data_IF_017401276138
#
_entry.id   IF_017401276138
#
_cell.length_a   1.000
_cell.length_b   1.000
_cell.length_c   1.000
_cell.angle_alpha   90.00
_cell.angle_beta   90.00
_cell.angle_gamma   90.00
#
_symmetry.space_group_name_H-M   'P 1'
#
loop_
_entity.id
_entity.type
_entity.pdbx_description
1 polymer ?
#
# COMPACT_ATOMS: atom_id res chain seq x y z
N UNK A 1 16.35 -17.59 18.06
CA UNK A 1 17.16 -17.22 17.47
C UNK A 1 18.08 -15.95 17.84
N UNK A 2 19.01 -16.10 17.69
CA UNK A 2 20.19 -14.92 18.11
C UNK A 2 20.43 -14.01 17.55
N UNK A 3 19.89 -12.52 17.91
CA UNK A 3 20.13 -11.32 17.21
C UNK A 3 21.43 -10.85 17.80
N UNK A 4 22.07 -10.01 16.96
CA UNK A 4 23.67 -8.93 17.67
C UNK A 4 23.00 -7.79 17.41
N UNK A 5 22.86 -7.25 18.56
CA UNK A 5 22.41 -5.67 18.59
C UNK A 5 23.47 -4.98 18.01
N UNK A 6 23.30 -3.75 17.35
CA UNK A 6 24.42 -3.19 16.76
C UNK A 6 24.06 -1.47 16.68
N UNK A 7 23.09 -1.28 17.40
CA UNK A 7 22.80 0.16 17.83
C UNK A 7 21.86 0.09 19.41
N UNK A 8 21.52 1.54 19.12
CA UNK A 8 20.26 1.20 20.62
C UNK A 8 18.88 1.01 19.90
N UNK A 9 18.76 0.96 18.50
CA UNK A 9 17.77 0.98 17.39
C UNK A 9 17.69 -0.43 16.46
N UNK A 10 18.66 -0.93 16.33
CA UNK A 10 19.23 -1.73 15.02
C UNK A 10 20.02 -2.94 15.52
N UNK A 11 19.36 -4.37 15.16
CA UNK A 11 19.90 -5.05 15.24
C UNK A 11 20.10 -6.03 14.07
N UNK A 12 20.82 -6.50 14.12
CA UNK A 12 21.33 -7.51 12.92
C UNK A 12 20.84 -9.37 12.82
N UNK A 13 20.37 -9.68 12.23
CA UNK A 13 20.04 -11.08 12.44
C UNK A 13 21.28 -11.76 11.69
N UNK A 14 22.46 -12.54 11.89
CA UNK A 14 23.38 -12.50 11.42
C UNK A 14 23.35 -13.80 10.09
N UNK A 15 23.85 -13.67 9.27
CA UNK A 15 23.80 -14.86 7.82
C UNK A 15 23.96 -16.31 8.53
N UNK A 16 22.81 -17.32 8.49
CA UNK A 16 22.98 -18.16 9.27
C UNK A 16 22.08 -19.46 8.33
N UNK A 17 22.61 -20.80 8.02
CA UNK A 17 22.07 -21.74 6.99
C UNK A 17 21.68 -21.30 5.37
N UNK A 18 20.58 -21.28 4.81
CA UNK A 18 20.82 -20.89 3.29
C UNK A 18 20.58 -19.39 3.25
N UNK A 19 20.37 -18.45 4.30
CA UNK A 19 20.44 -17.21 4.29
C UNK A 19 21.52 -16.48 3.23
N UNK A 20 21.09 -15.72 2.56
CA UNK A 20 21.93 -15.45 1.16
C UNK A 20 22.64 -13.56 2.11
N UNK A 21 22.37 -13.18 2.04
CA UNK A 21 22.17 -11.74 3.15
C UNK A 21 21.86 -11.53 4.65
N UNK A 22 22.07 -11.48 5.78
CA UNK A 22 21.97 -11.26 6.70
C UNK A 22 20.62 -10.15 7.25
N UNK A 23 19.56 -10.32 8.22
CA UNK A 23 18.57 -9.81 8.08
C UNK A 23 18.90 -8.23 8.96
N UNK A 24 18.34 -7.18 8.83
CA UNK A 24 18.61 -5.97 9.41
C UNK A 24 17.29 -5.64 10.23
N UNK A 25 16.62 -5.91 11.27
CA UNK A 25 15.75 -5.20 12.11
C UNK A 25 15.58 -3.61 12.73
N UNK A 26 15.33 -2.76 12.57
CA UNK A 26 15.36 -1.51 13.00
C UNK A 26 13.97 -1.76 14.31
N UNK A 27 14.30 -1.86 15.66
CA UNK A 27 13.59 -1.67 16.79
C UNK A 27 14.40 -1.36 18.35
N UNK A 28 13.14 -0.78 18.58
CA UNK A 28 13.16 -0.92 20.33
C UNK A 28 13.84 -2.12 21.02
N UNK A 29 14.29 -2.03 22.13
CA UNK A 29 14.22 -3.91 22.97
C UNK A 29 12.62 -3.90 23.26
N UNK A 30 12.18 -3.31 23.50
CA UNK A 30 10.50 -3.41 23.91
C UNK A 30 9.65 -4.06 22.76
N UNK A 31 9.90 -3.00 21.34
CA UNK A 31 9.46 -3.89 20.56
C UNK A 31 9.91 -5.20 19.72
N UNK A 32 11.35 -5.59 20.30
CA UNK A 32 11.63 -6.89 20.00
C UNK A 32 11.80 -7.99 20.90
N UNK A 33 10.92 -7.82 22.08
CA UNK A 33 10.76 -9.11 23.18
C UNK A 33 9.77 -9.68 22.65
N UNK A 34 8.15 -9.32 22.07
CA UNK A 34 7.21 -10.12 21.55
C UNK A 34 7.89 -11.27 20.53
N UNK A 35 8.63 -10.27 19.64
CA UNK A 35 9.11 -11.01 18.35
C UNK A 35 9.91 -12.55 18.66
N UNK A 36 10.63 -12.34 19.89
CA UNK A 36 11.76 -13.13 20.50
C UNK A 36 11.17 -14.35 21.17
N UNK A 37 9.63 -14.21 22.02
CA UNK A 37 9.46 -15.21 22.56
C UNK A 37 7.82 -16.09 22.04
N UNK A 38 7.91 -16.19 20.60
CA UNK A 38 6.83 -16.86 20.01
C UNK A 38 6.90 -18.16 20.25
N UNK A 39 5.78 -18.73 20.71
CA UNK A 39 5.74 -20.50 20.81
C UNK A 39 5.08 -21.56 19.97
N UNK A 40 5.42 -22.65 19.53
CA UNK A 40 4.45 -23.17 18.83
C UNK A 40 4.24 -23.18 17.45
N UNK A 41 3.40 -23.33 16.77
CA UNK A 41 2.97 -22.95 15.13
C UNK A 41 2.33 -21.51 14.57
N UNK A 42 2.87 -20.55 15.87
CA UNK A 42 2.46 -19.41 15.27
C UNK A 42 3.35 -18.73 14.22
N UNK A 43 2.91 -18.46 13.43
CA UNK A 43 4.31 -17.16 12.34
C UNK A 43 4.87 -16.07 13.05
N UNK A 44 6.02 -16.07 13.21
CA UNK A 44 7.15 -15.22 13.42
C UNK A 44 7.71 -14.66 12.48
N UNK A 45 7.49 -13.20 12.77
CA UNK A 45 7.59 -12.06 11.66
C UNK A 45 9.40 -12.36 11.90
N UNK A 46 10.27 -12.38 12.66
CA UNK A 46 11.74 -12.72 12.62
C UNK A 46 12.27 -14.15 11.44
N UNK A 47 11.30 -15.15 11.78
CA UNK A 47 11.51 -16.12 10.83
C UNK A 47 11.26 -15.80 9.17
N UNK A 48 10.45 -14.93 9.12
CA UNK A 48 10.03 -14.51 7.98
C UNK A 48 11.00 -13.64 7.21
N UNK A 49 11.44 -12.77 8.45
CA UNK A 49 13.06 -12.41 7.81
C UNK A 49 14.06 -13.35 7.40
N UNK A 50 13.96 -13.64 7.73
CA UNK A 50 15.48 -15.12 7.57
C UNK A 50 15.00 -15.84 6.27
N UNK A 51 13.69 -15.92 6.51
CA UNK A 51 13.34 -16.37 5.05
C UNK A 51 13.55 -15.97 3.67
N UNK A 52 12.39 -14.69 3.80
CA UNK A 52 13.01 -13.64 2.96
C UNK A 52 15.02 -13.25 2.66
N UNK A 53 15.59 -13.60 3.26
CA UNK A 53 16.88 -13.35 3.28
C UNK A 53 17.57 -14.74 2.47
N UNK A 54 16.62 -15.26 2.60
CA UNK A 54 17.14 -17.04 1.81
C UNK A 54 17.24 -16.63 0.02
N UNK A 55 16.24 -15.91 -0.18
CA UNK A 55 15.63 -16.06 -1.71
C UNK A 55 16.86 -15.39 -2.87
N UNK A 56 16.67 -15.89 -3.45
CA UNK A 56 17.45 -15.76 -4.69
C UNK A 56 17.89 -14.08 -5.60
N UNK A 57 19.13 -14.03 -5.17
CA UNK A 57 18.99 -12.61 -5.71
C UNK A 57 18.70 -11.25 -5.22
N UNK A 58 18.59 -11.47 -3.90
CA UNK A 58 18.16 -10.78 -2.13
C UNK A 58 19.74 -10.01 -2.41
N UNK A 59 19.33 -8.25 -2.27
CA UNK A 59 20.77 -7.54 -1.92
C UNK A 59 20.67 -6.90 -0.55
N UNK A 60 22.10 -6.73 -0.43
CA UNK A 60 22.60 -6.36 0.89
C UNK A 60 21.77 -6.98 2.09
N UNK A 61 20.20 -6.92 2.49
CA UNK A 61 19.57 -7.46 3.87
C UNK A 61 18.31 -7.81 3.37
N UNK A 62 17.53 -8.62 3.78
CA UNK A 62 15.93 -8.67 4.14
C UNK A 62 15.90 -7.48 5.77
N UNK A 63 14.97 -6.55 5.32
CA UNK A 63 14.80 -5.53 6.08
C UNK A 63 13.52 -5.90 6.90
N UNK A 64 13.12 -5.48 8.03
CA UNK A 64 12.40 -5.53 8.88
C UNK A 64 12.28 -3.61 9.84
N UNK A 65 11.38 -3.02 9.00
CA UNK A 65 10.87 -1.99 10.12
C UNK A 65 10.00 -1.72 11.61
N UNK A 66 10.15 -0.63 12.03
CA UNK A 66 9.84 -0.68 13.78
C UNK A 66 8.29 -1.13 13.88
N UNK A 67 7.62 -1.17 12.86
CA UNK A 67 6.18 -1.76 12.98
C UNK A 67 5.94 -3.11 12.66
N UNK A 68 7.20 -3.77 12.51
CA UNK A 68 7.30 -5.55 12.15
C UNK A 68 6.35 -6.31 12.40
N UNK A 69 5.68 -6.90 12.27
CA UNK A 69 4.74 -8.46 12.47
C UNK A 69 4.74 -9.46 11.90
N UNK A 70 4.00 -10.45 11.72
CA UNK A 70 3.81 -11.74 10.69
C UNK A 70 3.12 -11.31 9.65
N UNK A 71 3.47 -11.64 8.57
CA UNK A 71 2.64 -11.52 7.25
C UNK A 71 2.81 -12.37 6.58
N UNK A 72 1.83 -12.70 4.97
CA UNK A 72 2.18 -13.74 4.55
C UNK A 72 3.29 -14.08 3.72
N UNK A 73 3.67 -14.70 3.96
CA UNK A 73 5.24 -15.21 4.02
C UNK A 73 6.74 -14.21 4.28
N UNK A 74 6.19 -12.90 4.03
CA UNK A 74 6.69 -11.56 4.08
C UNK A 74 6.24 -11.22 5.62
N UNK A 75 7.28 -10.49 6.51
CA UNK A 75 6.64 -9.82 7.86
C UNK A 75 5.90 -8.92 6.54
N UNK A 76 4.72 -8.32 7.68
CA UNK A 76 4.55 -6.89 7.41
C UNK A 76 5.70 -5.90 8.24
N UNK A 77 5.61 -4.67 7.34
CA UNK A 77 6.98 -3.70 7.80
C UNK A 77 8.11 -4.45 7.45
N UNK A 78 8.30 -5.15 6.77
CA UNK A 78 9.49 -5.81 5.91
C UNK A 78 10.30 -5.41 4.65
N UNK A 79 11.09 -4.98 4.14
CA UNK A 79 11.58 -4.43 3.09
C UNK A 79 12.72 -5.38 2.50
N UNK A 80 12.76 -5.67 1.13
CA UNK A 80 13.55 -6.80 0.32
C UNK A 80 14.04 -6.11 -0.89
N UNK A 81 15.00 -5.87 -1.48
CA UNK A 81 15.10 -5.39 -2.44
C UNK A 81 15.92 -6.61 -3.65
N UNK A 82 16.04 -7.17 -5.21
CA UNK A 82 16.15 -8.10 -5.38
C UNK A 82 17.01 -7.49 -6.67
N UNK A 83 18.05 -8.48 -7.03
CA UNK A 83 18.43 -7.98 -8.73
C UNK A 83 17.43 -8.57 -9.51
N UNK A 84 17.39 -7.55 -10.26
CA UNK A 84 16.87 -7.74 -11.98
C UNK A 84 16.71 -8.99 -12.61
N UNK A 85 18.54 -9.45 -12.66
CA UNK A 85 18.66 -10.45 -13.40
C UNK A 85 18.84 -11.56 -12.36
N UNK A 86 18.92 -11.98 -11.29
CA UNK A 86 18.96 -13.10 -11.12
C UNK A 86 17.78 -13.09 -10.00
N UNK A 87 17.21 -11.93 -9.26
CA UNK A 87 16.32 -12.11 -7.83
C UNK A 87 14.90 -12.55 -8.54
N UNK A 88 14.01 -12.46 -7.75
CA UNK A 88 12.63 -13.24 -7.87
C UNK A 88 11.52 -12.13 -7.25
N UNK A 89 10.60 -12.06 -7.98
CA UNK A 89 9.07 -11.02 -7.28
C UNK A 89 8.33 -12.32 -6.72
N UNK A 90 7.83 -11.47 -5.26
CA UNK A 90 7.11 -12.21 -4.72
C UNK A 90 6.04 -11.98 -4.12
N UNK A 91 4.93 -12.69 -3.82
CA UNK A 91 3.32 -12.53 -4.02
C UNK A 91 3.32 -11.73 -2.44
N UNK A 92 3.84 -12.29 -1.67
CA UNK A 92 3.71 -12.32 -0.12
C UNK A 92 4.69 -10.48 -0.11
N UNK A 93 5.58 -10.59 -0.41
CA UNK A 93 6.37 -9.53 -0.56
C UNK A 93 5.82 -7.47 -1.19
N UNK A 94 4.74 -8.01 -1.80
CA UNK A 94 3.85 -7.11 -2.11
C UNK A 94 2.41 -6.71 -1.19
N UNK A 95 1.93 -7.90 -0.68
CA UNK A 95 0.99 -8.64 -0.20
C UNK A 95 -0.94 -8.30 -1.06
N UNK A 96 -1.84 -8.41 -0.37
CA UNK A 96 -3.17 -8.68 -1.35
C UNK A 96 -3.33 -7.35 -1.65
N UNK A 97 -3.82 -6.45 -0.91
CA UNK A 97 -4.01 -4.77 -0.77
C UNK A 97 -3.38 -4.20 -2.04
N UNK A 98 -3.06 -4.38 -3.03
CA UNK A 98 -1.89 -3.58 -3.44
C UNK A 98 -1.58 -2.16 -3.35
N UNK A 99 -0.71 -1.12 -3.04
CA UNK A 99 -0.62 0.23 -3.53
C UNK A 99 -1.97 0.67 -2.22
N UNK A 100 -2.40 -0.38 -1.07
CA UNK A 100 -2.78 0.05 0.30
C UNK A 100 -1.89 1.10 0.80
N UNK A 101 -2.28 2.66 1.06
CA UNK A 101 -1.54 4.04 0.90
C UNK A 101 -2.06 5.32 1.24
N UNK A 102 -1.50 5.81 1.87
CA UNK A 102 -1.85 7.15 2.15
C UNK A 102 -1.87 8.40 1.29
N UNK A 103 -3.03 9.43 1.35
CA UNK A 103 -2.65 10.71 0.46
C UNK A 103 -3.28 11.61 1.82
N UNK A 104 -2.86 12.64 2.09
CA UNK A 104 -2.80 13.69 3.09
C UNK A 104 -3.63 14.98 1.99
N UNK A 105 -4.36 15.65 2.33
CA UNK A 105 -4.78 17.50 2.05
C UNK A 105 -5.11 17.98 2.80
N UNK A 106 -3.70 18.86 2.76
CA UNK A 106 -3.51 20.13 3.38
C UNK A 106 -5.01 21.38 2.95
N UNK A 107 -5.10 21.83 4.11
CA UNK A 107 -6.38 22.78 3.90
C UNK A 107 -5.75 23.72 4.38
N UNK A 108 -6.31 25.65 4.15
CA UNK A 108 -6.00 25.94 4.42
C UNK A 108 -6.64 26.54 5.72
N UNK A 109 -7.77 25.50 6.50
CA UNK A 109 -8.39 25.72 7.99
C UNK A 109 -7.59 25.80 9.15
N UNK A 110 -7.85 26.04 9.80
CA UNK A 110 -7.31 25.73 11.07
C UNK A 110 -8.60 24.55 12.14
N UNK A 111 -7.72 24.66 13.08
CA UNK A 111 -8.73 23.91 14.38
C UNK A 111 -9.80 24.57 14.92
N UNK A 112 -10.08 25.76 15.01
CA UNK A 112 -10.97 26.57 15.45
C UNK A 112 -12.15 26.66 14.04
N UNK A 113 -11.93 26.16 13.31
CA UNK A 113 -12.74 26.64 11.88
C UNK A 113 -13.77 25.07 11.96
N UNK A 114 -13.03 23.66 12.87
CA UNK A 114 -13.42 22.97 12.77
C UNK A 114 -14.07 22.94 14.30
N UNK A 115 -13.61 23.18 15.23
CA UNK A 115 -14.39 22.68 16.56
C UNK A 115 -15.72 23.09 16.64
N UNK A 116 -16.09 24.10 15.56
CA UNK A 116 -17.90 24.37 16.55
C UNK A 116 -18.53 23.20 15.57
N UNK A 117 -18.33 22.67 14.62
CA UNK A 117 -18.70 21.83 13.53
C UNK A 117 -18.46 20.09 13.02
N UNK A 118 -17.35 19.80 14.14
CA UNK A 118 -16.68 18.57 13.70
C UNK A 118 -18.12 17.54 13.06
N UNK A 119 -19.68 17.54 14.39
CA UNK A 119 -20.34 16.62 13.32
C UNK A 119 -21.05 16.98 11.77
N UNK A 120 -20.84 18.11 11.49
CA UNK A 120 -21.77 18.53 10.48
C UNK A 120 -20.46 17.96 10.19
N UNK A 121 -19.33 17.95 9.33
CA UNK A 121 -17.88 17.62 8.81
C UNK A 121 -18.09 16.31 8.88
N UNK A 122 -17.81 15.57 9.70
CA UNK A 122 -18.13 13.68 9.50
C UNK A 122 -19.15 13.48 8.63
N UNK A 123 -20.47 13.93 8.71
CA UNK A 123 -21.70 13.60 8.49
C UNK A 123 -21.65 13.58 7.25
N UNK A 124 -20.96 14.82 6.67
CA UNK A 124 -21.02 14.91 5.27
C UNK A 124 -19.95 14.54 4.76
N UNK A 125 -18.80 14.18 4.80
CA UNK A 125 -18.03 12.85 4.60
C UNK A 125 -18.32 11.90 4.37
N UNK A 126 -19.47 10.94 5.80
CA UNK A 126 -19.62 10.00 5.67
C UNK A 126 -20.94 9.72 4.17
N UNK A 127 -21.36 10.99 4.47
CA UNK A 127 -22.34 10.75 3.05
C UNK A 127 -21.95 11.03 1.54
N UNK A 128 -20.84 11.66 1.85
CA UNK A 128 -20.21 11.93 0.47
C UNK A 128 -19.10 10.51 0.04
N UNK A 129 -17.91 10.03 0.98
CA UNK A 129 -17.24 9.21 0.73
C UNK A 129 -17.83 7.97 1.24
N UNK A 130 -18.09 6.89 0.54
CA UNK A 130 -18.87 5.53 0.62
C UNK A 130 -17.61 4.74 1.43
N UNK A 131 -18.29 4.14 2.37
CA UNK A 131 -17.16 3.35 4.02
C UNK A 131 -17.80 2.04 3.75
N UNK A 132 -17.04 0.82 4.13
CA UNK A 132 -17.77 -0.40 4.55
C UNK A 132 -17.30 -1.82 3.74
N UNK A 133 -17.84 -2.55 4.41
CA UNK A 133 -17.87 -3.76 3.82
C UNK A 133 -18.87 -3.83 2.08
N UNK A 134 -18.25 -3.73 1.07
CA UNK A 134 -20.10 -4.00 -0.09
C UNK A 134 -20.04 -2.79 -0.29
N UNK A 135 -19.84 -1.54 0.01
CA UNK A 135 -20.11 -0.34 -0.25
C UNK A 135 -19.49 0.20 -1.68
N UNK A 136 -20.64 0.54 -2.34
CA UNK A 136 -20.59 0.78 -3.68
C UNK A 136 -20.35 2.44 -3.84
N UNK A 137 -19.44 2.83 -5.07
CA UNK A 137 -18.93 4.28 -5.44
C UNK A 137 -20.08 4.34 -6.45
N UNK A 138 -20.45 5.53 -6.50
CA UNK A 138 -20.98 6.36 -7.46
C UNK A 138 -20.87 5.74 -8.70
N UNK A 139 -19.60 6.03 -9.58
CA UNK A 139 -19.09 5.31 -10.55
C UNK A 139 -19.02 3.83 -11.00
N UNK A 140 -20.38 3.48 -12.07
CA UNK A 140 -20.60 2.57 -12.60
C UNK A 140 -19.63 1.83 -13.50
N UNK A 141 -18.30 1.53 -13.37
CA UNK A 141 -17.80 0.95 -14.46
C UNK A 141 -18.12 -0.47 -15.31
N UNK A 142 -17.82 -0.06 -16.58
CA UNK A 142 -17.92 -1.22 -17.42
C UNK A 142 -16.41 -2.38 -17.21
N UNK A 143 -16.49 -3.23 -17.67
CA UNK A 143 -15.11 -4.22 -17.51
C UNK A 143 -14.22 -3.35 -18.47
N UNK A 144 -14.42 -2.96 -19.91
CA UNK A 144 -13.56 -1.94 -20.36
C UNK A 144 -12.95 -0.34 -19.90
N UNK A 145 -13.96 0.28 -19.46
CA UNK A 145 -13.44 1.12 -18.50
C UNK A 145 -12.40 0.62 -17.00
N UNK A 146 -12.70 -0.45 -16.47
CA UNK A 146 -12.01 -0.77 -15.86
C UNK A 146 -10.34 -1.03 -16.46
N UNK A 147 -10.32 -1.38 -17.60
CA UNK A 147 -9.19 -2.11 -18.44
C UNK A 147 -8.56 0.22 -18.59
N UNK A 148 -9.23 1.00 -18.63
CA UNK A 148 -8.73 1.91 -18.56
C UNK A 148 -8.18 2.43 -17.62
N UNK A 149 -8.91 2.26 -16.39
CA UNK A 149 -8.19 2.09 -14.83
C UNK A 149 -7.02 1.93 -14.63
N UNK A 150 -7.11 0.67 -15.12
CA UNK A 150 -5.81 -0.06 -14.61
C UNK A 150 -4.19 0.24 -15.61
N UNK A 151 -4.81 0.76 -16.37
CA UNK A 151 -3.96 1.79 -17.43
C UNK A 151 -3.57 2.90 -17.23
N UNK A 152 -3.77 4.18 -16.30
CA UNK A 152 -4.34 5.08 -16.85
C UNK A 152 -4.10 6.19 -15.28
N UNK A 153 -4.38 4.70 -14.07
CA UNK A 153 -4.31 5.50 -12.54
C UNK A 153 -5.13 6.13 -12.69
N UNK A 154 -4.47 7.59 -11.71
CA UNK A 154 -5.28 8.76 -11.18
C UNK A 154 -5.92 10.07 -12.81
N UNK A 155 -4.87 9.47 -14.02
CA UNK A 155 -5.57 10.14 -14.89
C UNK A 155 -7.00 9.85 -15.26
N UNK A 156 -7.20 8.55 -15.26
CA UNK A 156 -8.95 8.36 -15.52
C UNK A 156 -9.84 8.64 -14.58
N UNK A 157 -9.22 9.61 -13.54
CA UNK A 157 -10.59 10.13 -12.64
C UNK A 157 -10.55 11.70 -13.12
N UNK A 158 -8.81 11.82 -13.29
CA UNK A 158 -8.87 13.52 -14.05
C UNK A 158 -9.70 13.12 -15.38
N UNK A 159 -9.84 12.75 -16.09
CA UNK A 159 -10.66 12.47 -17.42
C UNK A 159 -12.14 12.21 -17.07
N UNK A 160 -12.42 12.00 -16.13
CA UNK A 160 -13.92 11.86 -15.47
C UNK A 160 -14.62 12.55 -14.62
N UNK A 161 -13.43 14.01 -14.81
CA UNK A 161 -13.72 15.38 -13.53
C UNK A 161 -13.61 15.22 -12.12
N UNK A 162 -12.69 14.10 -11.55
CA UNK A 162 -12.35 13.85 -10.40
C UNK A 162 -10.94 14.47 -10.04
N UNK A 163 -10.93 15.44 -9.09
CA UNK A 163 -10.09 16.17 -9.04
C UNK A 163 -9.01 17.10 -10.33
N UNK A 164 -8.30 17.81 -10.04
CA UNK A 164 -7.63 18.77 -10.46
C UNK A 164 -6.40 18.63 -11.25
N UNK A 165 -5.56 18.34 -12.69
CA UNK A 165 -4.38 18.32 -13.39
C UNK A 165 -3.18 18.71 -11.99
N UNK A 166 -3.28 19.88 -11.62
CA UNK A 166 -2.14 19.87 -9.83
C UNK A 166 -1.71 18.99 -9.01
N UNK A 167 -3.02 18.21 -8.96
CA UNK A 167 -3.02 17.01 -8.11
C UNK A 167 -1.88 15.59 -8.35
N UNK A 168 -1.61 15.35 -9.55
CA UNK A 168 -0.32 14.49 -10.31
C UNK A 168 0.36 14.94 -9.40
N UNK A 169 1.27 16.11 -9.66
CA UNK A 169 2.50 16.54 -9.19
C UNK A 169 3.19 15.84 -7.85
N UNK A 170 1.71 15.39 -7.19
CA UNK A 170 2.13 15.37 -5.47
C UNK A 170 1.78 13.90 -5.47
N UNK A 171 1.03 13.19 -6.10
CA UNK A 171 1.19 11.77 -5.91
C UNK A 171 3.05 10.82 -7.10
N UNK A 172 3.26 9.77 -5.47
CA UNK A 172 3.96 9.53 -6.43
C UNK A 172 3.60 8.58 -7.75
N UNK A 173 4.95 8.02 -8.41
CA UNK A 173 5.09 7.72 -9.75
C UNK A 173 3.52 8.75 -10.88
N UNK A 174 3.29 10.16 -10.13
CA UNK A 174 2.47 10.66 -10.89
C UNK A 174 0.81 10.45 -10.83
N UNK A 175 0.47 9.32 -10.04
CA UNK A 175 -0.69 8.77 -9.44
C UNK A 175 -0.49 7.56 -10.80
N UNK A 176 0.27 7.06 -11.81
CA UNK A 176 0.33 6.24 -12.82
C UNK A 176 1.52 5.58 -12.97
N UNK A 177 1.53 4.04 -12.77
CA UNK A 177 2.13 3.03 -12.88
C UNK A 177 2.50 2.69 -14.61
N UNK A 178 3.58 2.61 -14.91
CA UNK A 178 3.83 2.15 -16.54
C UNK A 178 4.31 0.98 -16.32
N UNK A 179 3.56 0.06 -17.47
CA UNK A 179 4.34 -1.30 -17.67
C UNK A 179 2.56 -2.12 -16.99
N UNK A 180 1.72 -1.42 -16.96
CA UNK A 180 0.32 -2.15 -16.27
C UNK A 180 -0.58 -2.71 -17.36
N UNK A 181 -0.95 -3.87 -17.20
CA UNK A 181 -1.50 -4.72 -18.09
C UNK A 181 -2.68 -5.73 -17.64
N UNK A 182 -3.74 -4.62 -18.36
CA UNK A 182 -5.22 -5.07 -17.96
C UNK A 182 -5.36 -6.73 -18.14
N UNK A 183 -4.61 -7.24 -19.45
CA UNK A 183 -4.68 -8.74 -19.77
C UNK A 183 -3.95 -9.73 -18.61
N UNK A 184 -3.41 -9.22 -17.88
CA UNK A 184 -2.60 -10.02 -16.67
C UNK A 184 -3.59 -10.19 -15.13
N UNK A 185 -4.58 -9.18 -15.71
CA UNK A 185 -5.88 -9.66 -14.44
C UNK A 185 -6.94 -9.97 -14.88
N UNK A 186 -7.47 -10.98 -13.64
CA UNK A 186 -8.54 -11.85 -14.41
C UNK A 186 -10.21 -11.10 -14.47
N UNK A 187 -10.44 -11.18 -15.00
CA UNK A 187 -11.66 -11.36 -15.51
C UNK A 187 -13.16 -11.35 -14.07
N UNK A 188 -12.28 -12.08 -13.10
CA UNK A 188 -13.09 -12.29 -11.36
C UNK A 188 -12.76 -10.55 -10.74
N UNK A 189 -11.46 -10.39 -11.07
CA UNK A 189 -10.67 -9.51 -10.56
C UNK A 189 -11.55 -8.24 -11.22
N UNK A 190 -11.52 -7.83 -12.14
CA UNK A 190 -12.12 -6.38 -12.61
C UNK A 190 -14.03 -6.41 -12.63
N UNK A 191 -14.32 -7.54 -12.42
CA UNK A 191 -15.94 -7.88 -12.27
C UNK A 191 -16.28 -7.23 -10.57
N UNK A 192 -15.17 -7.60 -9.28
CA UNK A 192 -15.60 -7.07 -7.99
C UNK A 192 -14.97 -6.14 -7.98
N UNK A 193 -14.45 -4.98 -8.87
CA UNK A 193 -14.07 -3.81 -9.36
C UNK A 193 -15.51 -2.98 -9.99
N UNK A 194 -16.43 -3.29 -10.28
CA UNK A 194 -17.26 -2.22 -11.25
C UNK A 194 -17.99 -0.90 -10.43
N UNK A 195 -17.81 -1.08 -9.28
CA UNK A 195 -18.73 -0.10 -8.22
C UNK A 195 -18.00 0.09 -6.90
N UNK A 196 -16.30 -0.30 -6.88
CA UNK A 196 -14.89 0.15 -5.68
C UNK A 196 -14.68 0.81 -5.78
N UNK A 197 -14.35 1.91 -6.78
CA UNK A 197 -14.16 3.24 -7.52
C UNK A 197 -14.72 4.21 -6.70
N UNK A 198 -13.52 4.97 -5.87
CA UNK A 198 -14.24 5.62 -4.99
C UNK A 198 -14.93 5.24 -4.05
N UNK A 199 -14.19 4.39 -3.07
CA UNK A 199 -14.68 3.61 -1.96
C UNK A 199 -13.61 3.40 -0.85
N UNK A 200 -13.58 3.60 0.53
CA UNK A 200 -12.68 3.14 1.29
C UNK A 200 -12.54 1.88 1.23
N UNK A 201 -13.61 0.97 1.81
CA UNK A 201 -13.92 0.04 2.08
C UNK A 201 -13.71 -0.46 3.66
N UNK A 202 -12.97 -1.47 4.42
CA UNK A 202 -12.98 -1.74 5.32
C UNK A 202 -11.68 -1.91 5.95
N UNK A 203 -11.29 -2.62 7.49
CA UNK A 203 -10.24 -2.95 7.73
C UNK A 203 -9.52 -1.69 7.98
N UNK A 204 -8.20 -1.69 8.08
CA UNK A 204 -7.66 0.10 8.31
C UNK A 204 -7.57 0.67 7.88
N UNK A 205 -8.49 1.08 6.68
CA UNK A 205 -8.83 1.95 5.86
C UNK A 205 -9.94 3.20 6.77
N UNK A 206 -9.48 4.52 6.29
CA UNK A 206 -10.26 5.20 6.89
C UNK A 206 -9.85 6.16 6.23
N UNK A 207 -11.03 7.65 6.61
CA UNK A 207 -10.88 8.81 6.26
C UNK A 207 -10.73 9.55 7.61
N UNK A 208 -9.77 10.72 7.83
CA UNK A 208 -9.34 11.17 9.06
C UNK A 208 -9.45 12.64 9.14
N UNK A 209 -10.22 13.49 9.42
CA UNK A 209 -9.97 15.27 9.66
C UNK A 209 -9.25 15.24 11.08
N UNK A 210 -7.63 15.98 10.59
CA UNK A 210 -6.88 15.86 11.73
C UNK A 210 -6.09 17.27 11.81
N UNK A 211 -5.66 17.42 12.77
CA UNK A 211 -4.83 18.80 13.28
C UNK A 211 -3.47 18.41 13.15
N UNK A 212 -2.19 19.79 13.36
CA UNK A 212 -1.13 19.50 13.30
C UNK A 212 -1.13 19.87 14.82
N UNK A 213 -0.72 19.33 15.27
CA UNK A 213 -0.55 19.58 16.98
C UNK A 213 0.97 19.98 17.09
N UNK A 214 1.89 19.39 16.47
CA UNK A 214 3.58 20.02 17.02
C UNK A 214 3.85 19.79 15.64
N UNK A 215 4.70 20.60 15.53
CA UNK A 215 6.19 20.82 14.15
C UNK A 215 7.42 20.60 14.59
N UNK A 216 7.85 19.50 14.65
CA UNK A 216 9.32 18.97 14.87
C UNK A 216 10.69 20.12 13.76
N UNK A 217 10.24 19.87 12.66
CA UNK A 217 11.51 19.85 11.58
C UNK A 217 10.87 21.05 10.62
N UNK A 218 10.55 22.80 11.10
CA UNK A 218 9.97 24.03 10.35
C UNK A 218 10.25 24.12 9.29
N UNK A 219 11.49 23.98 8.76
CA UNK A 219 11.96 23.92 7.21
C UNK A 219 10.87 23.01 6.35
N UNK A 220 10.90 21.83 6.61
CA UNK A 220 10.27 20.48 6.46
C UNK A 220 9.05 20.68 6.01
N UNK A 221 8.48 21.18 7.31
CA UNK A 221 6.75 21.32 7.44
C UNK A 221 6.46 22.79 6.29
N UNK A 222 7.59 24.19 6.23
CA UNK A 222 7.10 24.74 5.47
C UNK A 222 7.48 24.65 4.23
N UNK A 223 7.78 23.45 3.57
CA UNK A 223 8.11 22.88 2.28
C UNK A 223 7.02 22.38 1.77
N UNK A 224 6.38 21.48 3.06
CA UNK A 224 5.13 21.14 2.83
C UNK A 224 3.66 21.86 2.56
N UNK A 225 3.94 22.97 3.26
CA UNK A 225 2.60 24.36 3.38
C UNK A 225 2.05 23.62 4.48
N UNK A 226 2.77 23.05 5.82
CA UNK A 226 2.06 22.26 6.60
C UNK A 226 2.59 23.20 7.86
N UNK A 227 1.26 24.09 8.94
CA UNK A 227 1.64 24.98 10.35
C UNK A 227 0.65 24.40 11.45
N UNK A 228 1.57 24.06 12.55
CA UNK A 228 0.75 24.06 13.53
C UNK A 228 -0.66 24.49 13.86
N UNK A 229 -1.51 23.92 13.93
CA UNK A 229 -2.90 24.27 14.30
C UNK A 229 -3.72 24.15 12.64
N UNK A 230 -3.24 23.76 12.07
CA UNK A 230 -3.76 23.51 10.45
C UNK A 230 -4.59 22.00 10.81
N UNK A 231 -5.31 22.44 9.60
CA UNK A 231 -6.48 20.76 9.39
C UNK A 231 -5.57 20.27 8.19
N UNK A 232 -5.36 18.86 8.70
CA UNK A 232 -5.36 18.23 7.58
C UNK A 232 -6.18 16.80 7.14
N UNK A 233 -6.83 16.23 6.05
CA UNK A 233 -7.34 15.11 5.71
C UNK A 233 -6.38 14.06 5.03
N UNK A 234 -6.85 12.73 6.12
CA UNK A 234 -5.79 11.52 5.65
C UNK A 234 -7.00 10.87 5.09
N UNK A 235 -6.72 10.18 3.77
CA UNK A 235 -7.53 8.99 2.83
C UNK A 235 -6.27 8.02 2.94
N UNK A 236 -7.01 6.80 3.76
CA UNK A 236 -5.89 5.84 3.89
C UNK A 236 -7.16 4.59 2.83
N UNK A 237 -6.57 4.33 2.18
CA UNK A 237 -7.30 2.80 1.61
C UNK A 237 -6.34 2.56 0.34
N UNK A 238 -6.55 1.61 -0.35
CA UNK A 238 -5.77 0.49 -1.82
C UNK A 238 -6.57 0.80 -2.49
N UNK A 239 -6.05 -0.65 -3.48
CA UNK A 239 -6.38 -1.17 -4.94
C UNK A 239 -7.92 -1.97 -4.59
N UNK A 240 -8.62 -2.26 -3.42
CA UNK A 240 -9.68 -3.04 -2.87
C UNK A 240 -9.61 -4.40 -2.83
N UNK A 241 -11.20 -4.71 -3.70
CA UNK A 241 -11.27 -5.79 -4.08
C UNK A 241 -10.41 -6.19 -5.29
N UNK A 242 -10.08 -5.90 -6.28
CA UNK A 242 -9.32 -5.95 -7.37
C UNK A 242 -7.66 -6.59 -7.31
N UNK A 243 -6.86 -5.64 -6.01
CA UNK A 243 -5.78 -6.47 -5.52
C UNK A 243 -5.59 -7.49 -4.83
N UNK A 244 -6.69 -7.55 -3.88
CA UNK A 244 -6.66 -8.87 -3.06
C UNK A 244 -6.97 -9.99 -4.24
N UNK A 245 -7.61 -9.70 -5.14
CA UNK A 245 -8.10 -10.95 -6.19
C UNK A 245 -7.14 -11.22 -7.09
N UNK A 246 -5.71 -10.19 -7.68
CA UNK A 246 -4.77 -10.29 -8.07
C UNK A 246 -3.65 -11.08 -7.52
N UNK A 247 -3.59 -10.81 -5.89
CA UNK A 247 -2.97 -11.51 -4.89
C UNK A 247 -3.42 -13.34 -4.96
N UNK A 248 -4.64 -13.57 -4.90
CA UNK A 248 -5.02 -14.45 -4.83
C UNK A 248 -4.94 -15.64 -6.54
N UNK A 249 -5.31 -15.21 -7.04
CA UNK A 249 -4.57 -15.30 -8.50
C UNK A 249 -3.51 -16.06 -9.00
N UNK A 250 -2.62 -15.11 -8.46
CA UNK A 250 -1.13 -15.52 -8.89
C UNK A 250 -0.62 -16.30 -7.82
N UNK A 251 -1.18 -16.74 -6.69
CA UNK A 251 -0.85 -17.66 -5.07
C UNK A 251 -0.70 -18.66 -6.51
N UNK A 252 -1.20 -19.55 -6.97
CA UNK A 252 -1.38 -20.81 -7.61
C UNK A 252 -0.24 -20.92 -8.83
N UNK A 253 -0.04 -19.68 -9.52
CA UNK A 253 0.86 -19.17 -10.71
C UNK A 253 2.49 -19.41 -10.22
N UNK A 254 2.50 -18.75 -9.05
CA UNK A 254 3.72 -18.28 -8.55
C UNK A 254 4.40 -19.68 -7.74
N UNK A 255 3.49 -20.48 -7.09
CA UNK A 255 3.90 -21.82 -6.67
C UNK A 255 4.09 -22.67 -7.78
N UNK A 256 3.75 -22.83 -9.19
CA UNK A 256 3.83 -23.51 -9.66
C UNK A 256 5.46 -23.24 -10.62
N UNK A 257 5.60 -21.92 -10.49
CA UNK A 257 6.73 -20.76 -10.80
C UNK A 257 7.90 -21.32 -10.28
N UNK A 258 7.74 -21.61 -8.73
CA UNK A 258 8.61 -21.44 -7.74
C UNK A 258 9.23 -23.14 -7.73
N UNK A 259 8.47 -24.10 -7.82
CA UNK A 259 8.88 -25.57 -8.49
C UNK A 259 9.28 -25.32 -9.78
N UNK A 260 9.00 -25.04 -10.96
CA UNK A 260 10.07 -24.94 -11.81
C UNK A 260 10.70 -24.63 -12.09
N UNK A 261 11.56 -23.33 -11.44
CA UNK A 261 12.48 -22.55 -11.44
C UNK A 261 13.49 -23.29 -9.99
N UNK A 262 13.04 -24.24 -9.17
CA UNK A 262 13.46 -24.60 -8.25
C UNK A 262 14.19 -23.48 -7.31
N UNK A 263 13.08 -22.73 -7.01
CA UNK A 263 13.13 -21.49 -5.77
C UNK A 263 12.95 -22.33 -4.35
N UNK A 264 13.90 -22.45 -3.69
CA UNK A 264 14.35 -22.72 -2.41
C UNK A 264 13.61 -22.03 -1.39
N UNK A 265 11.95 -22.17 -1.72
CA UNK A 265 10.87 -21.33 -0.37
C UNK A 265 11.04 -22.21 0.73
N UNK A 266 10.78 -21.93 1.47
CA UNK A 266 11.08 -22.33 3.44
C UNK A 266 9.24 -22.54 3.47
N UNK A 267 8.46 -21.38 3.49
CA UNK A 267 6.83 -21.38 3.42
C UNK A 267 6.42 -21.52 2.47
N UNK A 268 5.03 -22.23 2.19
CA UNK A 268 3.91 -21.77 1.51
C UNK A 268 3.40 -20.46 1.11
N UNK A 269 3.34 -19.88 2.05
CA UNK A 269 3.28 -18.57 1.70
C UNK A 269 4.11 -17.69 0.52
N UNK A 270 5.52 -18.01 0.80
CA UNK A 270 6.97 -17.28 -0.26
C UNK A 270 6.61 -17.65 -1.83
N UNK A 271 5.84 -17.63 -1.92
CA UNK A 271 5.83 -18.41 -3.65
C UNK A 271 6.27 -16.95 -3.79
N UNK A 272 6.88 -16.83 -4.81
CA UNK A 272 7.75 -16.30 -5.89
C UNK A 272 8.06 -17.12 -7.58
N UNK A 273 8.37 -16.02 -8.18
CA UNK A 273 9.24 -16.26 -9.62
C UNK A 273 10.50 -15.43 -10.04
N UNK A 274 11.43 -15.66 -10.89
CA UNK A 274 12.44 -14.80 -11.09
C UNK A 274 11.60 -14.08 -11.83
N UNK A 275 12.11 -12.57 -11.58
CA UNK A 275 11.47 -11.37 -11.76
C UNK A 275 11.48 -11.10 -13.96
N UNK A 276 12.58 -11.77 -14.06
CA UNK A 276 12.22 -11.98 -15.98
C UNK A 276 11.70 -13.12 -16.33
N UNK A 277 11.35 -13.80 -15.46
CA UNK A 277 10.66 -15.15 -15.83
C UNK A 277 8.94 -14.40 -16.88
N UNK A 278 8.69 -15.25 -17.49
CA UNK A 278 7.07 -14.96 -17.91
C UNK A 278 6.35 -14.61 -16.85
N UNK A 279 6.08 -15.96 -15.93
CA UNK A 279 5.31 -15.95 -14.50
C UNK A 279 5.87 -14.07 -13.54
N UNK A 280 6.57 -14.34 -13.93
CA UNK A 280 7.26 -12.85 -13.03
C UNK A 280 7.09 -11.56 -13.91
N UNK A 281 6.81 -11.67 -14.89
CA UNK A 281 6.31 -9.99 -15.77
C UNK A 281 5.29 -10.49 -15.62
N UNK A 282 4.15 -11.27 -15.82
CA UNK A 282 2.81 -11.39 -15.51
C UNK A 282 2.27 -10.93 -14.60
N UNK A 283 2.64 -11.01 -13.27
CA UNK A 283 2.23 -10.80 -12.00
C UNK A 283 2.78 -9.21 -11.87
N UNK A 284 4.07 -8.80 -12.20
CA UNK A 284 4.31 -7.50 -11.95
C UNK A 284 3.61 -6.55 -12.98
N UNK A 285 2.96 -6.77 -14.03
CA UNK A 285 2.38 -6.04 -14.71
C UNK A 285 0.86 -5.96 -14.39
N UNK A 286 0.40 -6.99 -13.51
CA UNK A 286 -0.86 -7.20 -12.77
C UNK A 286 -0.69 -6.11 -11.71
N UNK A 287 0.59 -6.17 -10.71
CA UNK A 287 0.58 -5.37 -9.60
C UNK A 287 0.62 -4.14 -10.18
N UNK A 288 0.88 -3.56 -11.23
CA UNK A 288 1.30 -2.36 -11.99
C UNK A 288 -0.35 -1.91 -11.81
N UNK A 289 -0.93 -2.52 -12.86
CA UNK A 289 -2.44 -2.74 -12.73
C UNK A 289 -3.32 -2.30 -11.25
N UNK A 290 -2.87 -2.75 -10.23
CA UNK A 290 -3.41 -2.82 -8.69
C UNK A 290 -3.29 -1.37 -8.78
N UNK A 291 -1.60 -1.19 -8.66
CA UNK A 291 -1.07 0.12 -8.00
C UNK A 291 -1.96 1.04 -9.23
N UNK A 292 -2.19 1.59 -10.27
CA UNK A 292 -2.82 2.35 -11.01
C UNK A 292 -4.58 2.15 -10.41
N UNK A 293 -5.13 0.86 -9.76
CA UNK A 293 -6.82 1.32 -9.50
C UNK A 293 -6.34 1.93 -8.23
N UNK A 294 -5.23 1.54 -7.44
CA UNK A 294 -5.20 2.44 -5.92
C UNK A 294 -5.30 3.54 -6.00
N UNK A 295 -4.52 4.48 -7.11
CA UNK A 295 -4.46 5.63 -7.15
C UNK A 295 -5.77 6.33 -7.67
N UNK A 296 -6.44 5.68 -8.95
CA UNK A 296 -7.89 6.03 -9.53
C UNK A 296 -8.63 6.29 -8.36
N UNK A 297 -8.71 5.18 -7.09
CA UNK A 297 -9.43 5.41 -6.29
C UNK A 297 -9.31 6.46 -5.14
N UNK A 298 -7.75 6.40 -4.64
CA UNK A 298 -7.60 7.82 -3.51
C UNK A 298 -8.14 8.93 -4.49
N UNK A 299 -7.56 9.38 -5.95
CA UNK A 299 -7.92 10.55 -6.68
C UNK A 299 -9.54 10.74 -6.53
N UNK A 300 -10.51 9.87 -6.68
CA UNK A 300 -11.91 9.85 -6.65
C UNK A 300 -12.23 10.21 -5.18
N UNK A 301 -11.58 10.05 -4.20
CA UNK A 301 -11.90 9.98 -3.17
C UNK A 301 -11.78 11.68 -2.30
N UNK A 302 -10.76 11.88 -2.81
CA UNK A 302 -10.10 13.05 -2.52
C UNK A 302 -11.05 13.97 -3.51
N UNK A 303 -11.36 14.33 -4.50
CA UNK A 303 -12.62 14.87 -5.04
C UNK A 303 -13.46 15.19 -4.24
N UNK A 304 -14.30 13.91 -4.09
CA UNK A 304 -15.78 13.56 -2.77
C UNK A 304 -14.87 14.49 -1.62
N UNK A 305 -14.16 14.57 -0.95
CA UNK A 305 -13.84 15.51 0.45
C UNK A 305 -14.16 16.93 0.05
N UNK A 306 -13.31 17.14 -1.02
CA UNK A 306 -13.50 18.51 -1.36
C UNK A 306 -14.94 19.08 -1.86
N UNK A 307 -15.77 18.06 -2.31
CA UNK A 307 -17.39 18.47 -3.24
C UNK A 307 -17.63 18.62 -1.06
N UNK A 308 -17.79 17.08 -0.25
CA UNK A 308 -17.88 17.80 1.12
C UNK A 308 -17.82 18.58 1.89
N UNK A 309 -16.72 19.47 1.74
CA UNK A 309 -15.86 20.17 2.37
C UNK A 309 -15.87 21.51 2.21
N UNK A 310 -15.77 21.88 0.36
CA UNK A 310 -15.48 23.09 0.05
C UNK A 310 -16.49 24.34 -0.01
N UNK A 311 -17.54 23.99 -0.39
CA UNK A 311 -18.59 24.57 0.13
C UNK A 311 -18.84 24.92 1.85
N UNK A 312 -18.79 24.02 2.15
CA UNK A 312 -19.37 24.16 4.05
C UNK A 312 -18.31 25.53 4.62
N UNK A 313 -17.11 25.43 3.96
CA UNK A 313 -16.03 26.27 4.37
C UNK A 313 -15.97 27.82 2.94
N UNK A 314 -16.39 27.40 2.39
CA UNK A 314 -16.04 28.84 1.28
C UNK A 314 -15.00 28.43 0.57
N UNK A 315 -14.49 27.85 0.73
CA UNK A 315 -13.15 27.05 -0.25
C UNK A 315 -13.13 27.18 -1.49
N UNK A 316 -11.59 26.95 -2.15
CA UNK A 316 -11.87 27.05 -3.94
C UNK A 316 -11.45 25.25 -3.59
N UNK A 317 -11.58 25.32 -4.77
CA UNK A 317 -12.00 24.11 -5.24
C UNK A 317 -10.76 22.87 -5.15
N UNK A 318 -9.62 23.33 -5.76
CA UNK A 318 -8.15 23.53 -5.80
C UNK A 318 -7.50 23.41 -4.21
#
# INVERSE_FOLDING_TARGET
MELRKVSEWEWELPKSGDMRVPGWIFASEEILRPLLDVKGHEWNALEQVRNVASLPGIVKASIAMPDVHPGYGFPIGGVAAFDPGEGVVAMGGVGFDINCGVRVLATPLSREDIEGRKEEVADRLFAHVPAGLGSEGKLRLSVFEIDQVLKKGAYFALERGYGVPEDLAYIEEGGRMEGADPDAVSLKAKQRQFRQVGTLGSGNHYLEVQYVEEVYEREAAAAYGIEEGQILIAIHCGSRALGHQIGQDSLQELERASRKYGIPIRERELVCAPIRSPEGQKYLSAVFAGINCAFANRQVIAHLVREALAPLFGLPFE
#
